data_IF_226746057726
#
_entry.id   IF_226746057726
#
_cell.length_a   1.000
_cell.length_b   1.000
_cell.length_c   1.000
_cell.angle_alpha   90.00
_cell.angle_beta   90.00
_cell.angle_gamma   90.00
#
_symmetry.space_group_name_H-M   'P 1'
#
loop_
_entity.id
_entity.type
_entity.pdbx_description
1 polymer ?
#
# COMPACT_ATOMS: atom_id res chain seq x y z
N UNK A 1 47.84 -18.18 2.29
CA UNK A 1 47.61 -17.77 3.16
C UNK A 1 46.77 -16.55 2.91
N UNK A 2 47.12 -14.79 1.99
CA UNK A 2 46.22 -14.05 1.87
C UNK A 2 45.26 -14.40 0.78
N UNK A 3 45.50 -15.26 -0.53
CA UNK A 3 44.92 -15.66 -1.51
C UNK A 3 43.61 -16.35 -0.60
N UNK A 4 43.51 -17.40 0.14
CA UNK A 4 42.96 -17.86 0.82
C UNK A 4 41.98 -16.94 1.62
N UNK A 5 42.09 -15.88 2.07
CA UNK A 5 41.37 -14.71 3.35
C UNK A 5 40.59 -13.76 1.88
N UNK A 6 41.34 -13.53 0.71
CA UNK A 6 40.76 -12.80 -0.05
C UNK A 6 39.69 -13.21 -0.82
N UNK A 7 39.65 -14.67 -1.22
CA UNK A 7 38.36 -15.76 -1.21
C UNK A 7 37.22 -15.93 -0.67
N UNK A 8 37.12 -16.30 0.58
CA UNK A 8 36.28 -15.84 1.37
C UNK A 8 35.74 -14.82 1.63
N UNK A 9 36.52 -13.59 1.62
CA UNK A 9 36.34 -12.29 2.23
C UNK A 9 35.40 -12.30 0.72
N UNK A 10 35.52 -12.09 -0.26
CA UNK A 10 34.70 -12.10 -1.69
C UNK A 10 33.43 -13.35 -1.90
N UNK A 11 33.59 -14.63 -1.42
CA UNK A 11 32.31 -15.13 -1.31
C UNK A 11 31.70 -14.89 0.21
N UNK A 12 32.19 -14.25 1.47
CA UNK A 12 30.82 -13.50 2.34
C UNK A 12 30.41 -12.08 1.65
N UNK A 13 31.13 -11.34 0.96
CA UNK A 13 30.15 -10.36 0.57
C UNK A 13 29.43 -10.43 -0.77
N UNK A 14 30.16 -12.21 -1.87
CA UNK A 14 28.92 -12.19 -2.68
C UNK A 14 27.14 -12.87 -2.10
N UNK A 15 27.40 -13.53 -0.61
CA UNK A 15 26.27 -13.80 0.40
C UNK A 15 25.86 -13.15 0.32
N UNK A 16 26.33 -11.74 0.71
CA UNK A 16 25.41 -11.01 1.61
C UNK A 16 25.09 -10.13 0.15
N UNK A 17 25.11 -10.22 -0.63
CA UNK A 17 24.20 -9.13 -1.95
C UNK A 17 23.10 -9.90 -2.19
N UNK A 18 23.22 -11.57 -2.55
CA UNK A 18 22.01 -12.36 -2.44
C UNK A 18 20.85 -12.07 -1.38
N UNK A 19 21.28 -11.63 -0.02
CA UNK A 19 20.22 -11.09 0.76
C UNK A 19 19.36 -9.82 0.64
N UNK A 20 19.84 -8.97 -0.34
CA UNK A 20 19.52 -7.73 -0.53
C UNK A 20 18.58 -7.66 -1.92
N UNK A 21 18.12 -8.88 -2.67
CA UNK A 21 17.60 -9.07 -3.65
C UNK A 21 16.32 -10.20 -3.73
N UNK A 22 15.90 -9.93 -2.43
CA UNK A 22 14.29 -10.51 -2.55
C UNK A 22 13.46 -9.52 -1.70
N UNK A 23 13.55 -8.47 -2.51
CA UNK A 23 11.89 -7.69 -2.40
C UNK A 23 10.90 -8.11 -2.74
N UNK A 24 10.39 -9.44 -2.03
CA UNK A 24 9.46 -9.92 -2.44
C UNK A 24 8.23 -9.31 -3.04
N UNK A 25 8.21 -9.37 -4.46
CA UNK A 25 6.61 -9.19 -4.79
C UNK A 25 5.78 -9.50 -4.62
N UNK A 26 5.77 -9.62 -3.17
CA UNK A 26 4.20 -10.82 -2.51
C UNK A 26 3.16 -10.44 -3.25
N UNK A 27 2.54 -11.94 -3.36
CA UNK A 27 1.25 -11.97 -3.69
C UNK A 27 0.33 -10.76 -2.70
N UNK A 28 -0.25 -9.62 -2.99
CA UNK A 28 -0.95 -8.95 -1.94
C UNK A 28 -1.71 -9.99 -1.29
N UNK A 29 -1.81 -10.11 0.53
CA UNK A 29 -2.83 -10.78 1.21
C UNK A 29 -3.92 -10.39 0.59
N UNK A 30 -4.35 -8.97 0.66
CA UNK A 30 -5.63 -8.36 -0.42
C UNK A 30 -5.45 -7.67 -1.64
N UNK A 31 -5.97 -8.63 -2.36
CA UNK A 31 -6.30 -8.61 -4.07
C UNK A 31 -7.72 -7.51 -3.64
N UNK A 32 -8.07 -6.59 -4.79
CA UNK A 32 -8.75 -5.79 -5.35
C UNK A 32 -9.98 -6.00 -4.45
N UNK A 33 -10.56 -4.87 -4.05
CA UNK A 33 -11.97 -5.03 -3.34
C UNK A 33 -12.70 -5.55 -3.99
N UNK A 34 -13.40 -6.70 -3.35
CA UNK A 34 -15.00 -7.10 -4.06
C UNK A 34 -15.58 -6.69 -4.57
N UNK A 35 -16.31 -4.87 -3.81
CA UNK A 35 -16.98 -4.12 -4.58
C UNK A 35 -16.37 -3.13 -6.13
N UNK A 36 -15.13 -3.71 -6.28
CA UNK A 36 -14.36 -2.51 -7.41
C UNK A 36 -14.37 -3.91 -7.79
N UNK A 37 -14.41 -5.22 -8.01
CA UNK A 37 -14.56 -5.84 -9.26
C UNK A 37 -15.67 -5.90 -10.39
N UNK A 38 -16.76 -5.16 -9.78
CA UNK A 38 -18.13 -5.11 -10.57
C UNK A 38 -18.92 -3.72 -10.58
N UNK A 39 -18.34 -2.55 -9.65
CA UNK A 39 -18.56 -1.62 -9.13
C UNK A 39 -17.42 -0.63 -9.38
N UNK A 40 -17.78 0.38 -10.09
CA UNK A 40 -16.53 1.63 -10.41
C UNK A 40 -15.88 2.21 -9.27
N UNK A 41 -14.95 1.85 -9.26
CA UNK A 41 -14.12 2.77 -7.85
C UNK A 41 -13.16 3.98 -8.50
N UNK A 42 -12.84 4.60 -6.82
CA UNK A 42 -11.63 6.00 -7.37
C UNK A 42 -10.47 4.91 -8.04
N UNK A 43 -10.10 5.64 -8.63
CA UNK A 43 -8.47 5.04 -9.10
C UNK A 43 -6.94 5.08 -8.44
N UNK A 44 -6.19 4.23 -7.89
CA UNK A 44 -5.33 4.77 -7.45
C UNK A 44 -4.05 3.56 -7.90
N UNK A 45 -2.90 4.04 -7.21
CA UNK A 45 -1.82 2.65 -7.46
C UNK A 45 -1.11 2.20 -6.24
N UNK A 46 -1.12 1.25 -5.97
CA UNK A 46 -0.16 1.20 -4.65
C UNK A 46 1.00 1.29 -4.74
N UNK A 47 1.57 1.74 -3.65
CA UNK A 47 2.94 2.20 -3.44
C UNK A 47 3.18 1.44 -2.57
N UNK A 48 2.54 0.78 -1.74
CA UNK A 48 3.44 -0.30 -0.98
C UNK A 48 2.20 -0.77 0.21
N UNK A 49 2.59 -2.88 -0.03
CA UNK A 49 1.13 -2.93 0.80
C UNK A 49 1.91 -3.71 2.40
N UNK A 50 1.95 -3.82 3.37
CA UNK A 50 1.99 -4.51 4.35
C UNK A 50 0.72 -5.26 4.73
N UNK A 51 1.24 -6.10 6.01
CA UNK A 51 0.01 -6.88 7.04
C UNK A 51 -1.16 -6.28 7.06
N UNK A 52 -0.86 -5.29 7.75
CA UNK A 52 -1.78 -4.50 8.15
C UNK A 52 -2.63 -3.30 7.48
N UNK A 53 -1.57 -3.28 6.46
CA UNK A 53 -2.11 -1.60 6.13
C UNK A 53 -1.61 -1.53 4.16
N UNK A 54 -2.20 -0.46 3.69
CA UNK A 54 -1.35 -0.15 2.40
C UNK A 54 -1.66 1.24 1.83
N UNK A 55 -0.34 1.51 1.57
CA UNK A 55 -0.04 3.20 1.30
C UNK A 55 -0.82 3.01 -0.39
N UNK A 56 -1.74 3.86 -0.89
CA UNK A 56 -2.34 4.34 -2.42
C UNK A 56 -1.76 5.84 -2.37
N UNK A 57 -1.54 5.73 -3.52
CA UNK A 57 -1.85 7.07 -4.40
C UNK A 57 -3.01 7.07 -5.25
N UNK A 58 -3.71 8.17 -5.18
CA UNK A 58 -4.97 8.44 -5.67
C UNK A 58 -4.23 9.93 -6.41
N UNK A 59 -4.60 10.10 -7.60
CA UNK A 59 -4.18 10.70 -8.61
C UNK A 59 -5.52 12.33 -8.70
N UNK A 60 -5.73 12.88 -9.40
CA UNK A 60 -6.84 14.08 -9.23
C UNK A 60 -8.17 13.70 -9.42
N UNK A 61 -8.73 12.46 -8.21
CA UNK A 61 -10.15 12.17 -8.60
C UNK A 61 -11.10 13.42 -8.04
N UNK A 62 -12.13 13.68 -8.98
CA UNK A 62 -12.91 14.75 -8.66
C UNK A 62 -14.11 14.00 -7.92
N UNK A 63 -14.43 14.45 -6.39
CA UNK A 63 -15.69 14.57 -5.99
C UNK A 63 -16.52 15.44 -5.40
N UNK A 64 -17.87 14.73 -5.61
CA UNK A 64 -19.05 15.72 -4.95
C UNK A 64 -19.02 15.70 -3.25
N UNK A 65 -19.05 16.97 -2.82
CA UNK A 65 -19.18 17.31 -1.55
C UNK A 65 -20.04 17.62 -1.00
N UNK A 66 -20.59 18.01 0.03
CA UNK A 66 -21.47 18.84 0.91
C UNK A 66 -20.99 19.93 1.34
N UNK A 67 -21.24 21.33 1.94
CA UNK A 67 -21.09 22.41 2.88
C UNK A 67 -20.82 21.19 4.18
N UNK A 68 -19.95 22.17 5.10
CA UNK A 68 -20.04 21.56 6.65
C UNK A 68 -21.26 21.26 7.20
N UNK A 69 -21.45 20.29 8.13
CA UNK A 69 -22.46 20.05 8.88
C UNK A 69 -21.67 20.09 10.06
N UNK A 70 -22.70 21.12 10.86
CA UNK A 70 -22.73 21.48 12.42
C UNK A 70 -23.26 20.53 13.56
N UNK A 71 -22.38 19.10 13.91
CA UNK A 71 -22.79 18.68 14.47
C UNK A 71 -21.24 17.51 15.34
N UNK A 72 -21.31 17.24 15.98
CA UNK A 72 -20.30 16.46 17.23
C UNK A 72 -20.52 14.99 16.82
N UNK A 73 -21.34 14.53 16.28
CA UNK A 73 -21.89 13.54 15.83
C UNK A 73 -21.25 12.92 14.59
N UNK A 74 -20.18 11.88 14.20
CA UNK A 74 -19.92 11.83 12.87
C UNK A 74 -20.96 10.21 12.05
N UNK A 75 -21.88 10.00 12.98
CA UNK A 75 -23.24 9.08 12.39
C UNK A 75 -23.82 9.93 11.97
N UNK A 76 -24.27 10.99 13.18
CA UNK A 76 -25.60 12.08 12.44
C UNK A 76 -25.12 12.98 11.30
N UNK A 77 -23.43 13.49 11.04
CA UNK A 77 -23.04 13.95 9.91
C UNK A 77 -23.34 13.13 8.91
N UNK A 78 -22.99 11.59 8.81
CA UNK A 78 -22.75 10.96 7.47
C UNK A 78 -24.16 11.17 7.05
N UNK A 79 -25.12 11.00 7.98
CA UNK A 79 -26.50 10.29 7.29
C UNK A 79 -27.53 11.47 6.99
N UNK A 80 -26.91 12.69 7.36
CA UNK A 80 -27.16 14.04 6.89
C UNK A 80 -26.68 14.09 5.21
N UNK A 81 -25.12 14.32 5.31
CA UNK A 81 -24.41 14.13 4.05
C UNK A 81 -25.13 13.31 3.18
N UNK A 82 -25.47 12.18 3.39
CA UNK A 82 -25.83 11.24 2.22
C UNK A 82 -27.26 11.38 2.39
N UNK A 83 -28.04 12.35 2.48
CA UNK A 83 -29.19 12.20 2.87
C UNK A 83 -30.32 11.53 3.48
N UNK A 84 -29.80 10.30 4.13
CA UNK A 84 -30.51 9.65 5.02
C UNK A 84 -31.13 9.60 6.38
#
# INVERSE_FOLDING_TARGET
>A
FIIATMLTVLLFLLSVHQAVAIGNGGAAPYGIPLNCKSLECPLYEVVTRQSEFEIRHYKAPVWMSTPSINTTSYTQATSQGFGT
#
